data_IF_498099549289
#
_entry.id   IF_498099549289
#
_cell.length_a   1.000
_cell.length_b   1.000
_cell.length_c   1.000
_cell.angle_alpha   90.00
_cell.angle_beta   90.00
_cell.angle_gamma   90.00
#
_symmetry.space_group_name_H-M   'P 1'
#
loop_
_entity.id
_entity.type
_entity.pdbx_description
1 polymer ?
#
# COMPACT_ATOMS: atom_id res chain seq x y z
N UNK A 1 12.66 15.69 9.69
CA UNK A 1 12.23 16.85 9.30
C UNK A 1 10.68 16.47 8.39
N UNK A 2 9.58 16.87 8.70
CA UNK A 2 8.56 16.29 7.26
C UNK A 2 8.15 17.56 6.64
N UNK A 3 7.64 17.24 5.62
CA UNK A 3 6.62 18.56 5.29
C UNK A 3 5.53 18.93 5.30
N UNK A 4 5.12 19.65 5.77
CA UNK A 4 3.81 20.30 6.71
C UNK A 4 2.78 20.70 4.86
N UNK A 5 3.07 19.45 4.26
CA UNK A 5 2.53 19.60 3.27
C UNK A 5 1.77 18.11 2.65
N UNK A 6 1.23 17.92 1.97
CA UNK A 6 0.81 16.63 1.38
C UNK A 6 1.73 15.55 0.41
N UNK A 7 3.09 16.62 0.19
CA UNK A 7 4.34 16.25 -0.18
C UNK A 7 5.11 14.76 0.36
N UNK A 8 5.05 13.63 -0.16
CA UNK A 8 6.10 12.18 0.48
C UNK A 8 7.51 12.04 0.53
N UNK A 9 7.53 11.86 1.49
CA UNK A 9 8.88 11.88 1.87
C UNK A 9 9.47 10.30 2.20
N UNK A 10 8.80 9.20 2.62
CA UNK A 10 8.74 8.18 3.03
C UNK A 10 8.60 7.18 2.01
N UNK A 11 8.05 7.55 0.87
CA UNK A 11 7.88 6.99 -0.41
C UNK A 11 6.50 5.68 -0.65
N UNK A 12 5.75 5.79 0.76
CA UNK A 12 5.06 4.25 0.90
C UNK A 12 4.08 5.04 -0.28
N UNK A 13 2.73 6.11 -0.16
CA UNK A 13 1.94 6.97 -0.47
C UNK A 13 2.53 7.08 -2.08
N UNK A 14 3.12 7.39 -2.52
CA UNK A 14 4.13 7.60 -3.93
C UNK A 14 3.69 5.82 -4.34
N UNK A 15 4.18 4.95 -3.95
CA UNK A 15 4.73 3.45 -4.42
C UNK A 15 2.82 2.53 -4.25
N UNK A 16 1.71 3.03 -3.23
CA UNK A 16 0.40 2.91 -3.07
C UNK A 16 -0.24 3.53 -4.64
N UNK A 17 0.33 4.66 -4.79
CA UNK A 17 -0.77 5.42 -5.59
C UNK A 17 -0.43 5.52 -6.79
N UNK A 18 0.29 5.05 -7.30
CA UNK A 18 1.29 4.67 -8.88
C UNK A 18 1.25 3.07 -8.91
N UNK A 19 0.71 2.57 -8.16
CA UNK A 19 0.15 1.26 -8.04
C UNK A 19 -1.33 0.91 -8.16
N UNK A 20 -2.01 1.96 -8.10
CA UNK A 20 -3.80 1.94 -8.35
C UNK A 20 -3.58 2.93 -9.80
N UNK A 21 -3.28 3.98 -9.82
CA UNK A 21 -3.28 5.06 -10.87
C UNK A 21 -2.24 5.96 -11.89
N UNK A 22 -1.34 4.65 -11.16
CA UNK A 22 0.24 4.95 -11.91
C UNK A 22 -0.09 5.51 -13.80
N UNK A 23 0.52 6.40 -14.31
CA UNK A 23 0.71 6.87 -15.80
C UNK A 23 1.80 5.42 -16.43
N UNK A 24 1.68 5.19 -17.64
CA UNK A 24 2.45 4.38 -18.25
C UNK A 24 3.79 4.67 -18.42
N UNK A 25 5.13 4.28 -17.90
CA UNK A 25 6.13 4.77 -17.82
C UNK A 25 6.94 3.66 -18.34
N UNK A 26 7.94 3.79 -19.21
CA UNK A 26 8.50 2.74 -20.13
C UNK A 26 10.13 3.18 -19.13
N UNK A 27 10.76 1.92 -19.38
CA UNK A 27 12.17 2.11 -19.06
C UNK A 27 12.72 1.75 -17.86
N UNK A 28 11.46 1.66 -16.93
CA UNK A 28 11.51 1.78 -15.61
C UNK A 28 12.01 0.21 -14.95
N UNK A 29 12.99 0.56 -13.95
CA UNK A 29 13.67 -0.48 -13.59
C UNK A 29 13.77 -0.60 -11.62
N UNK A 30 14.43 -1.60 -11.17
CA UNK A 30 14.60 -0.89 -9.72
C UNK A 30 15.98 -1.00 -9.41
N UNK A 31 16.30 0.54 -9.09
CA UNK A 31 17.85 0.84 -8.32
C UNK A 31 18.65 0.93 -9.75
N UNK A 32 18.15 1.19 -10.79
CA UNK A 32 19.15 0.92 -12.28
C UNK A 32 20.04 -0.25 -12.49
N UNK A 33 19.77 -1.35 -11.36
CA UNK A 33 20.59 -2.68 -11.78
C UNK A 33 19.48 -3.35 -12.68
N UNK A 34 18.99 -3.61 -13.38
CA UNK A 34 17.88 -4.02 -14.44
C UNK A 34 16.66 -5.00 -14.07
N UNK A 35 16.68 -4.82 -12.09
CA UNK A 35 15.74 -5.54 -11.73
C UNK A 35 14.21 -5.23 -11.75
N UNK A 36 13.57 -5.99 -12.34
CA UNK A 36 11.90 -5.84 -12.48
C UNK A 36 11.86 -4.78 -14.02
N UNK A 37 12.59 -4.58 -15.00
CA UNK A 37 12.89 -3.94 -16.44
C UNK A 37 11.59 -3.88 -16.89
N UNK A 38 10.72 -3.01 -17.68
CA UNK A 38 9.64 -3.14 -18.32
C UNK A 38 9.25 -1.74 -18.72
N UNK A 39 7.78 -1.76 -18.37
CA UNK A 39 6.73 -0.56 -18.12
C UNK A 39 6.03 -0.95 -16.84
N UNK A 40 5.53 -0.10 -15.96
CA UNK A 40 5.22 0.70 -15.10
C UNK A 40 3.42 1.00 -15.55
N UNK A 41 2.98 0.79 -14.34
CA UNK A 41 1.22 1.44 -14.75
C UNK A 41 0.18 0.91 -13.71
N UNK A 42 -0.63 1.83 -13.31
CA UNK A 42 -1.07 1.15 -12.57
C UNK A 42 -2.28 0.20 -12.92
N UNK A 43 -3.48 -0.33 -11.84
CA UNK A 43 -4.42 -0.76 -12.20
C UNK A 43 -5.39 0.00 -12.96
N UNK A 44 -5.56 0.93 -13.03
CA UNK A 44 -6.18 1.77 -13.28
C UNK A 44 -5.37 2.87 -14.10
N UNK A 45 -5.08 3.35 -14.50
CA UNK A 45 -3.98 4.56 -15.25
C UNK A 45 -4.61 5.57 -15.95
N UNK A 46 -5.92 5.36 -15.65
CA UNK A 46 -6.97 6.81 -16.10
C UNK A 46 -7.50 7.62 -15.12
N UNK A 47 -7.70 7.01 -14.18
CA UNK A 47 -8.29 7.27 -12.87
C UNK A 47 -7.86 8.91 -12.25
N UNK A 48 -8.31 9.62 -11.59
CA UNK A 48 -8.08 10.57 -10.63
C UNK A 48 -7.38 10.76 -9.56
N UNK A 49 -6.36 10.59 -8.71
CA UNK A 49 -6.22 10.52 -7.55
C UNK A 49 -6.53 11.53 -7.00
N UNK A 50 -7.16 11.64 -5.45
CA UNK A 50 -6.97 12.74 -4.49
C UNK A 50 -6.12 11.70 -3.41
N UNK A 51 -5.24 13.23 -3.00
CA UNK A 51 -4.07 12.62 -1.71
C UNK A 51 -4.50 12.97 -0.53
N UNK A 52 -4.27 12.43 0.42
CA UNK A 52 -5.20 12.72 1.86
C UNK A 52 -3.66 11.88 2.75
N UNK A 53 -2.42 12.70 3.39
CA UNK A 53 -1.51 12.39 3.40
C UNK A 53 -1.74 12.72 5.63
N UNK A 54 -1.82 11.60 5.87
CA UNK A 54 -2.08 11.20 7.75
C UNK A 54 -1.22 10.50 8.42
N UNK A 55 -0.17 10.02 7.46
CA UNK A 55 0.91 9.00 8.11
C UNK A 55 2.08 10.45 7.52
N UNK A 56 3.25 9.96 8.94
CA UNK A 56 4.65 10.77 9.00
C UNK A 56 5.43 9.94 9.26
N UNK A 57 7.17 10.51 8.78
CA UNK A 57 7.81 10.14 8.74
C UNK A 57 8.38 9.27 9.86
N UNK A 58 7.71 9.53 11.19
CA UNK A 58 8.20 8.47 12.15
C UNK A 58 7.53 7.40 12.75
N UNK A 59 6.82 6.69 11.22
CA UNK A 59 5.69 5.88 10.89
C UNK A 59 4.31 6.00 12.23
N UNK A 60 4.08 7.41 12.02
CA UNK A 60 3.14 7.58 13.05
C UNK A 60 1.81 7.56 11.78
N UNK A 61 0.23 7.08 12.36
CA UNK A 61 -0.82 7.74 11.91
C UNK A 61 -1.94 8.10 12.30
N UNK A 62 -1.71 9.29 12.79
CA UNK A 62 -2.44 9.48 13.72
C UNK A 62 -4.24 9.54 13.93
N UNK A 63 -4.75 8.30 14.73
CA UNK A 63 -6.44 8.43 13.99
C UNK A 63 -7.09 9.61 13.67
N UNK A 64 -7.17 10.42 14.53
CA UNK A 64 -7.68 11.92 14.63
C UNK A 64 -7.34 12.30 12.94
N UNK A 65 -6.21 12.49 12.17
CA UNK A 65 -6.00 12.23 11.15
C UNK A 65 -6.42 11.69 9.88
N UNK A 66 -6.90 10.08 9.75
CA UNK A 66 -7.21 9.31 9.48
C UNK A 66 -8.97 9.70 9.26
N UNK A 67 -9.49 9.93 10.60
CA UNK A 67 -10.77 10.36 10.34
C UNK A 67 -10.77 11.22 10.05
N UNK A 68 -9.97 12.41 9.77
CA UNK A 68 -10.32 13.99 9.01
C UNK A 68 -10.19 13.88 7.67
N UNK A 69 -9.23 12.96 7.23
CA UNK A 69 -8.85 12.66 5.75
C UNK A 69 -10.00 12.08 5.06
N UNK A 70 -10.97 11.14 6.07
CA UNK A 70 -11.84 10.13 5.50
C UNK A 70 -13.29 11.39 5.22
N UNK A 71 -13.63 12.23 6.36
CA UNK A 71 -14.58 12.71 6.25
C UNK A 71 -14.44 13.62 5.17
N UNK A 72 -12.82 14.25 4.98
CA UNK A 72 -12.43 15.22 3.50
C UNK A 72 -12.61 14.73 2.57
N UNK A 73 -12.72 13.19 2.08
CA UNK A 73 -12.78 12.46 1.19
C UNK A 73 -14.04 12.41 0.68
N UNK A 74 -15.01 12.28 1.50
CA UNK A 74 -16.37 11.95 1.73
C UNK A 74 -16.76 13.06 1.15
N UNK A 75 -16.66 14.70 1.50
CA UNK A 75 -17.18 15.42 1.30
C UNK A 75 -16.67 16.19 -0.24
N UNK A 76 -15.43 15.61 -0.61
CA UNK A 76 -14.78 15.53 -1.80
C UNK A 76 -15.26 14.44 -3.12
N UNK A 77 -16.13 13.91 -2.67
CA UNK A 77 -16.92 13.13 -3.64
C UNK A 77 -16.01 11.90 -3.83
N UNK A 78 -15.13 11.62 -3.40
CA UNK A 78 -14.00 10.14 -4.42
C UNK A 78 -14.67 8.91 -3.92
N UNK A 79 -14.56 8.12 -5.13
CA UNK A 79 -15.31 7.28 -5.53
C UNK A 79 -15.35 5.94 -4.65
N UNK A 80 -13.71 5.97 -4.56
CA UNK A 80 -13.37 4.84 -3.72
C UNK A 80 -12.07 5.41 -2.72
N UNK A 81 -12.08 4.50 -1.43
CA UNK A 81 -10.79 4.94 -0.76
C UNK A 81 -9.60 3.93 -0.43
N UNK A 82 -8.37 4.22 -0.90
CA UNK A 82 -7.56 2.76 -0.58
C UNK A 82 -6.78 3.50 0.32
N UNK A 83 -6.51 2.33 1.78
CA UNK A 83 -6.03 2.70 2.63
C UNK A 83 -4.93 1.84 3.33
N UNK A 84 -3.99 1.86 2.86
CA UNK A 84 -2.70 0.78 3.32
C UNK A 84 -2.08 1.34 4.41
N UNK A 85 -2.76 1.43 5.53
CA UNK A 85 -2.78 1.51 7.16
C UNK A 85 -3.70 0.46 8.05
N UNK A 86 -3.31 0.44 9.55
CA UNK A 86 -4.34 -0.15 9.54
C UNK A 86 -3.79 -0.13 11.50
N UNK A 87 -4.53 -0.15 12.57
CA UNK A 87 -4.00 -0.03 14.10
C UNK A 87 -3.62 -1.42 14.33
N UNK A 88 -4.63 -1.53 15.73
CA UNK A 88 -4.42 -3.02 16.20
C UNK A 88 -5.61 -3.69 15.77
N UNK A 89 -6.06 -5.41 15.86
CA UNK A 89 -6.59 -6.15 15.99
C UNK A 89 -8.01 -5.78 16.75
N UNK A 90 -8.75 -5.72 15.87
CA UNK A 90 -9.94 -5.63 16.81
C UNK A 90 -10.66 -4.05 16.62
N UNK A 91 -9.71 -3.28 16.11
CA UNK A 91 -9.86 -1.80 16.28
C UNK A 91 -10.85 -1.48 15.32
N UNK A 92 -11.81 -0.47 15.13
CA UNK A 92 -12.67 -0.23 14.50
C UNK A 92 -12.49 1.04 13.46
N UNK A 93 -12.02 1.66 12.37
CA UNK A 93 -12.65 2.73 11.89
C UNK A 93 -13.37 2.88 11.77
N UNK A 94 -14.65 3.63 12.18
CA UNK A 94 -16.00 3.93 12.26
C UNK A 94 -16.25 4.37 11.05
N UNK A 95 -15.89 5.98 10.88
CA UNK A 95 -16.10 6.42 10.17
C UNK A 95 -15.98 5.88 8.18
N UNK A 96 -15.64 4.77 8.42
CA UNK A 96 -15.85 4.04 7.40
C UNK A 96 -16.63 3.21 6.64
N UNK A 97 -17.93 3.26 8.03
CA UNK A 97 -19.26 3.13 7.68
C UNK A 97 -20.08 4.26 7.22
N UNK A 98 -19.48 5.53 7.25
CA UNK A 98 -20.27 6.64 6.36
C UNK A 98 -19.63 6.76 5.65
N UNK A 99 -18.39 6.53 5.21
CA UNK A 99 -18.26 6.64 3.88
C UNK A 99 -19.00 5.51 2.63
N UNK A 100 -19.24 3.90 3.27
CA UNK A 100 -19.86 3.09 2.65
C UNK A 100 -21.03 3.34 2.34
N UNK A 101 -21.79 4.13 3.35
CA UNK A 101 -23.32 4.54 3.38
C UNK A 101 -23.59 5.85 2.31
N UNK A 102 -22.59 6.24 2.27
CA UNK A 102 -22.25 7.72 0.74
C UNK A 102 -22.21 7.01 -0.65
N UNK A 103 -22.36 5.17 -0.29
CA UNK A 103 -21.85 5.06 -1.73
C UNK A 103 -20.04 4.58 -1.93
N UNK A 104 -19.13 4.92 -1.00
CA UNK A 104 -17.97 4.95 -1.18
C UNK A 104 -17.50 3.75 -0.89
N UNK A 105 -16.77 3.10 -1.58
CA UNK A 105 -15.65 2.05 -1.29
C UNK A 105 -14.76 1.82 -0.90
N UNK A 106 -14.64 1.42 0.27
CA UNK A 106 -13.29 1.29 1.51
C UNK A 106 -12.12 0.02 0.91
N UNK A 107 -11.13 0.19 0.63
CA UNK A 107 -10.38 -0.76 0.82
C UNK A 107 -9.08 -0.73 1.63
N UNK A 108 -8.96 -1.72 2.49
CA UNK A 108 -7.97 -1.51 3.34
C UNK A 108 -6.72 -2.67 3.34
N UNK A 109 -5.56 -2.97 3.74
CA UNK A 109 -4.85 -3.28 3.97
C UNK A 109 -4.91 -4.78 5.07
N UNK A 110 -5.01 -6.25 5.32
CA UNK A 110 -5.25 -6.45 6.36
C UNK A 110 -3.88 -6.99 7.19
N UNK A 111 -2.86 -6.25 7.13
CA UNK A 111 -1.81 -6.50 8.35
C UNK A 111 -0.82 -7.04 7.72
N UNK A 112 0.52 -6.98 8.46
CA UNK A 112 1.88 -7.55 7.93
C UNK A 112 2.11 -8.85 9.29
N UNK A 113 1.41 -9.00 10.20
CA UNK A 113 1.94 -9.82 11.69
C UNK A 113 1.43 -10.65 11.52
N UNK A 114 1.51 -11.65 10.34
CA UNK A 114 1.44 -13.51 10.47
C UNK A 114 2.50 -13.89 10.70
N UNK A 115 2.59 -15.30 10.09
CA UNK A 115 1.47 -16.15 10.04
C UNK A 115 0.58 -16.81 11.10
N UNK A 116 0.78 -16.32 12.09
CA UNK A 116 -0.26 -16.52 13.28
C UNK A 116 -1.51 -16.08 13.04
N UNK A 117 -2.64 -16.88 13.26
CA UNK A 117 -4.45 -16.52 13.91
C UNK A 117 -4.47 -15.26 14.01
N UNK A 118 -5.42 -15.00 14.37
CA UNK A 118 -6.19 -13.72 14.42
C UNK A 118 -5.38 -12.37 14.50
N UNK A 119 -4.44 -11.84 13.69
CA UNK A 119 -2.98 -11.05 13.46
C UNK A 119 -4.12 -10.14 12.21
N UNK A 120 -5.12 -10.46 11.70
CA UNK A 120 -5.87 -9.84 10.68
C UNK A 120 -6.22 -8.20 11.41
N UNK A 121 -6.09 -7.53 10.59
CA UNK A 121 -6.33 -5.83 11.03
C UNK A 121 -7.76 -5.75 9.54
N UNK A 122 -8.23 -4.47 10.29
CA UNK A 122 -9.42 -3.45 9.49
C UNK A 122 -10.47 -4.90 9.22
N UNK A 123 -10.76 -5.72 10.16
CA UNK A 123 -11.50 -6.81 9.82
C UNK A 123 -13.44 -6.70 9.92
N UNK A 124 -13.29 -5.71 8.94
CA UNK A 124 -15.64 -5.26 9.44
C UNK A 124 -15.94 -5.49 8.28
N UNK A 125 -17.34 -5.94 8.89
CA UNK A 125 -18.10 -6.75 7.07
C UNK A 125 -18.62 -5.39 6.07
N UNK A 126 -18.03 -3.99 5.94
CA UNK A 126 -18.36 -3.42 4.87
C UNK A 126 -16.70 -2.36 4.11
N UNK A 127 -15.94 -3.16 4.87
CA UNK A 127 -14.75 -3.20 4.10
C UNK A 127 -14.08 -4.19 3.06
N UNK A 128 -13.36 -3.80 2.41
CA UNK A 128 -12.81 -4.61 1.63
C UNK A 128 -11.32 -4.54 2.36
N UNK A 129 -11.02 -5.76 3.23
CA UNK A 129 -9.25 -6.22 3.76
C UNK A 129 -8.74 -6.84 3.10
N UNK A 130 -7.33 -6.64 2.64
CA UNK A 130 -6.85 -7.12 1.22
C UNK A 130 -5.72 -7.41 2.21
N UNK A 131 -5.24 -9.24 1.74
CA UNK A 131 -4.36 -9.85 2.15
C UNK A 131 -2.77 -10.03 0.98
N UNK A 132 -1.82 -10.31 1.37
CA UNK A 132 -0.86 -10.07 0.45
C UNK A 132 -0.52 -11.81 -0.31
N UNK A 133 0.21 -11.89 -1.40
CA UNK A 133 0.24 -13.53 -1.72
C UNK A 133 1.40 -12.72 -3.16
N UNK A 134 1.99 -13.98 -3.21
CA UNK A 134 3.63 -13.93 -4.21
C UNK A 134 2.75 -14.08 -5.60
N UNK A 135 3.49 -13.70 -6.80
CA UNK A 135 3.35 -13.83 -8.08
C UNK A 135 4.58 -14.48 -8.73
N UNK A 136 4.54 -14.89 -9.93
CA UNK A 136 5.19 -15.69 -10.78
C UNK A 136 6.63 -15.10 -10.97
N UNK A 137 6.81 -14.32 -11.36
CA UNK A 137 8.21 -13.38 -10.66
C UNK A 137 8.95 -13.80 -9.63
N UNK A 138 10.20 -13.73 -9.78
CA UNK A 138 11.63 -14.09 -8.94
C UNK A 138 12.46 -12.88 -9.11
N UNK A 139 13.01 -12.67 -7.93
CA UNK A 139 14.51 -12.10 -7.96
C UNK A 139 15.62 -12.74 -7.31
N UNK A 140 16.29 -14.07 -8.27
CA UNK A 140 17.20 -14.46 -7.36
C UNK A 140 18.26 -13.96 -7.67
N UNK A 141 19.44 -14.10 -6.19
CA UNK A 141 20.35 -13.64 -5.95
C UNK A 141 21.51 -14.91 -5.97
N UNK A 142 22.86 -14.51 -6.86
CA UNK A 142 23.76 -15.69 -6.89
C UNK A 142 24.74 -15.02 -6.12
N UNK A 143 25.22 -15.96 -5.41
CA UNK A 143 26.12 -16.08 -4.44
C UNK A 143 27.34 -16.84 -4.84
N UNK A 144 28.70 -16.44 -5.22
CA UNK A 144 29.91 -17.07 -5.15
C UNK A 144 30.58 -17.18 -3.96
N UNK A 145 31.01 -18.37 -3.51
CA UNK A 145 31.69 -18.53 -2.15
C UNK A 145 33.54 -18.80 -2.09
N UNK A 146 34.15 -18.95 -1.46
CA UNK A 146 35.36 -18.57 -1.24
C UNK A 146 36.18 -19.45 -2.37
N UNK A 147 35.46 -21.28 -2.05
CA UNK A 147 36.15 -22.22 -3.07
C UNK A 147 35.20 -22.13 -4.28
N UNK A 148 34.79 -21.53 -4.91
CA UNK A 148 33.72 -20.99 -6.16
C UNK A 148 32.74 -21.78 -6.21
N UNK A 149 32.39 -22.35 -5.47
CA UNK A 149 30.97 -23.02 -5.65
C UNK A 149 30.09 -21.80 -5.46
N UNK A 150 28.88 -21.97 -6.56
CA UNK A 150 27.71 -20.88 -6.67
C UNK A 150 26.42 -21.27 -6.02
N UNK A 151 25.80 -20.65 -5.24
CA UNK A 151 24.35 -21.12 -4.70
C UNK A 151 23.27 -19.65 -5.08
N UNK A 152 22.06 -19.88 -5.22
CA UNK A 152 21.39 -19.80 -5.97
C UNK A 152 19.96 -19.20 -4.74
N UNK A 153 19.98 -18.15 -3.97
CA UNK A 153 19.42 -17.79 -3.43
C UNK A 153 17.45 -17.36 -3.81
N UNK A 154 16.47 -17.91 -3.23
CA UNK A 154 15.63 -17.74 -3.35
C UNK A 154 14.72 -17.56 -2.42
N UNK A 155 13.61 -16.48 -2.00
CA UNK A 155 12.77 -16.57 -1.35
C UNK A 155 11.67 -17.65 -1.03
N UNK A 156 10.91 -18.06 -0.28
CA UNK A 156 9.98 -18.90 -0.70
C UNK A 156 8.81 -18.13 -0.75
N UNK A 157 8.06 -18.77 -1.95
CA UNK A 157 6.79 -17.99 -2.19
C UNK A 157 5.36 -18.28 -1.02
N UNK A 158 4.77 -17.10 -0.40
CA UNK A 158 3.49 -17.51 -0.26
C UNK A 158 2.67 -17.73 -0.30
#
# INVERSE_FOLDING_TARGET
>A
MDYNSPRDLTGHGTHVASTIAGSQVWNVSHRGGGLGVGMARGGAPRSRLAIYKVCWVDGSCPEAAILAAIDDAIKDGVDVLSLSLGGSPGEEIFETLHAVLQGISVVFAGGNEGPVPQTVLNAVPWVMTVAASTIDRSFPTQVTLGNNEKLVVRTNKS
#
